data_IF_831402244153
#
_entry.id   IF_831402244153
#
_cell.length_a   1.000
_cell.length_b   1.000
_cell.length_c   1.000
_cell.angle_alpha   90.00
_cell.angle_beta   90.00
_cell.angle_gamma   90.00
#
_symmetry.space_group_name_H-M   'P 1'
#
loop_
_entity.id
_entity.type
_entity.pdbx_description
1 polymer ?
#
# COMPACT_ATOMS: atom_id res chain seq x y z
N UNK A 1 -27.03 -28.11 1.12
CA UNK A 1 -26.69 -26.69 0.18
C UNK A 1 -25.48 -26.19 1.30
N UNK A 2 -24.17 -25.92 0.49
CA UNK A 2 -23.20 -25.12 1.11
C UNK A 2 -23.39 -23.75 1.57
N UNK A 3 -23.31 -23.50 2.36
CA UNK A 3 -23.54 -21.97 2.77
C UNK A 3 -22.09 -21.21 1.94
N UNK A 4 -23.01 -19.90 0.74
CA UNK A 4 -21.87 -19.37 0.21
C UNK A 4 -20.86 -18.31 1.16
N UNK A 5 -21.06 -18.71 2.08
CA UNK A 5 -19.76 -17.87 2.96
C UNK A 5 -18.93 -19.35 3.37
N UNK A 6 -18.95 -19.99 3.65
CA UNK A 6 -18.19 -21.27 3.49
C UNK A 6 -17.54 -21.16 2.24
N UNK A 7 -18.41 -21.54 1.19
CA UNK A 7 -17.45 -21.23 -0.22
C UNK A 7 -16.37 -20.23 -0.47
N UNK A 8 -16.91 -18.73 0.08
CA UNK A 8 -16.30 -17.67 0.26
C UNK A 8 -14.60 -18.13 0.75
N UNK A 9 -14.76 -18.44 2.37
CA UNK A 9 -13.60 -18.75 2.93
C UNK A 9 -12.93 -19.85 3.03
N UNK A 10 -13.59 -20.45 2.09
CA UNK A 10 -12.20 -21.55 1.51
C UNK A 10 -11.40 -20.94 0.26
N UNK A 11 -12.32 -20.23 -0.76
CA UNK A 11 -11.39 -19.85 -1.74
C UNK A 11 -10.62 -18.60 -1.06
N UNK A 12 -11.09 -17.72 -0.58
CA UNK A 12 -9.89 -16.73 0.31
C UNK A 12 -8.58 -17.69 1.03
N UNK A 13 -9.23 -18.67 1.57
CA UNK A 13 -7.95 -19.02 2.19
C UNK A 13 -7.21 -20.13 0.90
N UNK A 14 -7.59 -20.48 -0.23
CA UNK A 14 -6.76 -21.03 -1.73
C UNK A 14 -5.75 -19.61 -1.99
N UNK A 15 -6.62 -18.62 -1.63
CA UNK A 15 -5.68 -17.47 -2.26
C UNK A 15 -4.73 -16.62 -1.83
N UNK A 16 -4.79 -16.92 -0.34
CA UNK A 16 -3.72 -16.80 0.55
C UNK A 16 -2.07 -17.39 0.37
N UNK A 17 -3.43 -18.89 0.21
CA UNK A 17 -2.06 -20.08 0.13
C UNK A 17 -0.82 -19.57 -1.05
N UNK A 18 -2.05 -19.50 -2.13
CA UNK A 18 -0.96 -19.35 -3.38
C UNK A 18 -0.31 -18.10 -3.79
N UNK A 19 -0.70 -16.65 -2.88
CA UNK A 19 0.20 -15.90 -2.64
C UNK A 19 1.20 -16.46 -2.00
N UNK A 20 1.51 -16.88 -0.54
CA UNK A 20 2.62 -16.89 0.45
C UNK A 20 3.45 -17.96 -0.24
N UNK A 21 2.61 -18.94 -1.23
CA UNK A 21 3.28 -19.88 -1.71
C UNK A 21 4.50 -19.58 -3.24
N UNK A 22 3.55 -18.73 -3.96
CA UNK A 22 4.21 -17.53 -5.02
C UNK A 22 5.52 -16.95 -4.35
N UNK A 23 5.46 -15.89 -2.98
CA UNK A 23 5.46 -15.06 -2.48
C UNK A 23 7.12 -16.21 -2.25
N UNK A 24 7.40 -17.19 -1.90
CA UNK A 24 8.18 -17.95 -0.71
C UNK A 24 9.61 -18.49 -2.01
N UNK A 25 8.76 -18.06 -3.47
CA UNK A 25 9.84 -18.93 -4.24
C UNK A 25 10.88 -17.72 -4.87
N UNK A 26 10.20 -16.55 -4.26
CA UNK A 26 11.31 -15.22 -4.77
C UNK A 26 12.25 -14.40 -3.49
N UNK A 27 10.99 -14.39 -2.51
CA UNK A 27 11.37 -13.54 -0.92
C UNK A 27 11.73 -14.39 0.08
N UNK A 28 11.87 -14.18 0.45
CA UNK A 28 12.13 -14.28 2.43
C UNK A 28 10.92 -14.14 3.39
N UNK A 29 10.37 -13.29 2.93
CA UNK A 29 9.38 -12.41 3.35
C UNK A 29 7.92 -11.86 3.02
N UNK A 30 6.77 -11.77 3.93
CA UNK A 30 5.53 -11.42 3.13
C UNK A 30 5.24 -9.83 4.02
N UNK A 31 5.32 -8.82 2.92
CA UNK A 31 4.43 -7.43 3.57
C UNK A 31 2.85 -7.36 3.67
N UNK A 32 2.78 -7.29 4.82
CA UNK A 32 0.95 -7.20 5.57
C UNK A 32 0.24 -6.22 4.23
N UNK A 33 0.55 -5.13 3.88
CA UNK A 33 0.37 -4.23 3.35
C UNK A 33 0.23 -4.59 1.65
N UNK A 34 1.24 -5.08 0.91
CA UNK A 34 1.26 -5.97 -0.20
C UNK A 34 0.38 -7.32 -0.25
N UNK A 35 0.38 -7.89 0.61
CA UNK A 35 -0.55 -9.05 0.86
C UNK A 35 -1.68 -9.06 1.03
N UNK A 36 -2.29 -7.96 1.46
CA UNK A 36 -3.62 -7.08 1.41
C UNK A 36 -4.11 -6.47 -0.03
N UNK A 37 -3.58 -5.66 -0.40
CA UNK A 37 -3.47 -5.34 -1.68
C UNK A 37 -4.41 -6.24 -2.75
N UNK A 38 -3.13 -7.42 -3.01
CA UNK A 38 -2.54 -8.44 -4.41
C UNK A 38 -4.12 -9.19 -3.69
N UNK A 39 -4.42 -9.35 -2.30
CA UNK A 39 -5.77 -10.66 -2.11
C UNK A 39 -7.04 -9.84 -2.44
N UNK A 40 -7.12 -9.04 -1.61
CA UNK A 40 -7.93 -7.62 -2.21
C UNK A 40 -8.29 -7.06 -3.59
N UNK A 41 -7.78 -7.01 -4.67
CA UNK A 41 -7.67 -6.68 -6.07
C UNK A 41 -8.08 -7.75 -6.43
N UNK A 42 -8.21 -9.33 -6.16
CA UNK A 42 -9.00 -10.15 -7.07
C UNK A 42 -10.19 -9.76 -6.95
N UNK A 43 -11.03 -9.81 -8.10
CA UNK A 43 -12.49 -9.27 -8.01
C UNK A 43 -13.37 -9.75 -7.22
N UNK A 44 -13.76 -10.98 -6.55
CA UNK A 44 -14.23 -12.19 -6.07
C UNK A 44 -13.80 -12.87 -4.87
N UNK A 45 -12.77 -12.74 -4.34
CA UNK A 45 -12.89 -13.57 -3.20
C UNK A 45 -12.81 -13.46 -1.39
N UNK A 46 -13.07 -12.05 -1.15
CA UNK A 46 -13.79 -11.77 -0.07
C UNK A 46 -14.84 -11.47 0.57
N UNK A 47 -15.36 -12.11 1.46
CA UNK A 47 -16.65 -11.97 2.27
C UNK A 47 -16.23 -10.27 2.44
N UNK A 48 -17.59 -9.64 1.99
CA UNK A 48 -17.37 -8.24 2.54
C UNK A 48 -17.19 -7.86 3.89
N UNK A 49 -17.47 -8.50 4.69
CA UNK A 49 -17.95 -8.63 6.06
C UNK A 49 -16.31 -9.09 6.76
N UNK A 50 -15.09 -9.31 6.09
CA UNK A 50 -13.45 -9.57 6.34
C UNK A 50 -12.95 -8.23 6.74
N UNK A 51 -12.87 -8.26 8.01
CA UNK A 51 -11.86 -7.19 8.35
C UNK A 51 -10.57 -7.31 8.25
N UNK A 52 -9.96 -6.02 8.33
CA UNK A 52 -8.79 -5.77 7.88
C UNK A 52 -7.62 -6.94 8.47
N UNK A 53 -7.73 -6.83 10.17
CA UNK A 53 -7.15 -7.98 10.96
C UNK A 53 -7.17 -9.11 10.77
N UNK A 54 -8.16 -9.83 10.41
CA UNK A 54 -8.89 -10.78 10.27
C UNK A 54 -7.86 -11.68 8.76
N UNK A 55 -7.94 -10.53 7.91
CA UNK A 55 -6.94 -10.93 6.56
C UNK A 55 -5.43 -11.23 6.82
N UNK A 56 -5.05 -9.66 7.65
CA UNK A 56 -3.74 -10.43 8.52
C UNK A 56 -3.41 -11.09 9.40
N UNK A 57 -4.19 -11.28 10.20
CA UNK A 57 -4.13 -12.70 10.86
C UNK A 57 -3.64 -13.53 10.37
N UNK A 58 -4.27 -14.08 8.87
CA UNK A 58 -4.61 -15.27 8.11
C UNK A 58 -3.26 -15.15 7.21
N UNK A 59 -2.87 -14.74 6.78
CA UNK A 59 -1.76 -14.44 5.90
C UNK A 59 -0.26 -14.31 6.90
N UNK A 60 -0.07 -13.84 8.04
CA UNK A 60 0.75 -14.14 8.85
C UNK A 60 1.38 -15.65 9.56
N UNK A 61 -0.16 -16.04 9.54
CA UNK A 61 0.04 -17.46 10.25
C UNK A 61 0.41 -18.64 9.07
N UNK A 62 -0.14 -18.27 7.77
CA UNK A 62 0.51 -18.85 6.09
C UNK A 62 1.83 -18.58 6.27
N UNK A 63 2.30 -17.53 6.46
CA UNK A 63 3.21 -16.88 6.51
C UNK A 63 4.35 -17.65 7.20
N UNK A 64 4.62 -17.48 8.41
CA UNK A 64 4.87 -17.92 9.85
C UNK A 64 4.90 -19.59 9.46
N UNK A 65 4.13 -20.17 9.06
CA UNK A 65 3.87 -21.91 8.43
C UNK A 65 4.98 -22.09 7.62
N UNK A 66 5.18 -21.52 6.34
CA UNK A 66 5.84 -21.24 5.52
C UNK A 66 7.29 -20.83 5.55
N UNK A 67 7.29 -20.58 6.56
CA UNK A 67 9.22 -20.27 7.35
C UNK A 67 9.35 -18.40 6.51
N UNK A 68 8.22 -17.94 6.57
CA UNK A 68 8.35 -16.63 6.11
C UNK A 68 8.69 -15.59 7.05
N UNK A 69 9.60 -14.65 6.80
CA UNK A 69 9.20 -13.26 7.89
C UNK A 69 7.99 -12.58 7.37
N UNK A 70 7.63 -12.22 8.21
CA UNK A 70 6.14 -11.36 8.43
C UNK A 70 6.62 -9.63 8.70
N UNK A 71 6.24 -8.82 7.84
CA UNK A 71 6.94 -7.59 7.58
C UNK A 71 5.23 -6.79 8.08
N UNK A 72 5.22 -5.72 8.66
CA UNK A 72 3.87 -4.94 9.17
C UNK A 72 4.25 -3.70 8.73
N UNK A 73 4.33 -3.48 7.32
CA UNK A 73 4.73 -2.41 6.74
C UNK A 73 3.04 -1.79 6.69
N UNK A 74 2.29 -2.00 7.27
CA UNK A 74 0.40 -1.34 7.12
C UNK A 74 0.89 -0.18 8.44
N UNK A 75 1.51 0.99 7.72
CA UNK A 75 1.43 2.12 9.15
C UNK A 75 -0.16 2.27 9.59
N UNK A 76 0.26 2.60 10.99
CA UNK A 76 -0.67 2.72 11.68
C UNK A 76 -2.04 3.54 11.32
N UNK A 77 -2.97 3.22 10.25
CA UNK A 77 -4.36 3.92 9.87
C UNK A 77 -5.31 2.93 10.85
N UNK A 78 -5.03 3.96 12.23
CA UNK A 78 -5.59 3.43 13.48
C UNK A 78 -7.69 3.29 12.55
N UNK A 79 -8.24 1.82 13.58
CA UNK A 79 -9.51 1.96 13.16
C UNK A 79 -10.13 3.06 13.87
N UNK A 80 -10.74 3.64 12.33
CA UNK A 80 -11.66 4.72 12.75
C UNK A 80 -13.22 3.61 12.81
N UNK A 81 -13.35 4.25 13.91
CA UNK A 81 -14.60 3.74 14.98
C UNK A 81 -14.82 2.33 15.68
N UNK A 82 -14.23 2.64 16.85
CA UNK A 82 -15.68 2.05 17.88
C UNK A 82 -15.57 3.00 19.31
N UNK A 83 -16.59 3.78 19.49
CA UNK A 83 -16.98 4.15 20.61
C UNK A 83 -16.57 4.72 21.95
N UNK A 84 -16.90 6.25 22.29
CA UNK A 84 -17.45 6.76 23.29
C UNK A 84 -16.38 6.24 25.00
N UNK A 85 -15.85 6.64 25.28
CA UNK A 85 -15.79 6.95 26.63
C UNK A 85 -15.34 8.62 27.72
N UNK A 86 -16.00 9.33 27.58
CA UNK A 86 -16.15 10.49 28.97
C UNK A 86 -14.90 9.65 29.68
N UNK A 87 -14.14 10.87 29.96
CA UNK A 87 -13.43 10.98 30.95
C UNK A 87 -12.16 12.09 30.77
N UNK A 88 -12.55 13.62 31.03
CA UNK A 88 -11.39 14.53 31.41
C UNK A 88 -9.95 14.10 31.87
N UNK A 89 -9.60 15.54 31.07
CA UNK A 89 -8.19 16.03 31.75
C UNK A 89 -7.46 17.30 30.53
N UNK A 90 -7.39 18.01 30.38
CA UNK A 90 -6.00 19.11 30.46
C UNK A 90 -5.71 19.28 28.81
N UNK A 91 -5.83 20.21 28.15
CA UNK A 91 -4.57 20.29 27.14
C UNK A 91 -3.42 20.70 27.69
N UNK A 92 -2.63 20.67 27.05
CA UNK A 92 -1.78 21.84 26.61
C UNK A 92 -1.17 21.62 25.33
N UNK A 93 -1.23 22.53 24.55
CA UNK A 93 0.01 23.01 23.60
C UNK A 93 -0.08 22.46 21.79
N UNK A 94 -0.37 23.48 21.46
CA UNK A 94 -0.13 24.38 19.94
C UNK A 94 1.41 23.47 19.66
N UNK A 95 1.04 22.78 18.08
CA UNK A 95 2.24 22.88 17.37
C UNK A 95 1.71 22.86 15.78
N UNK A 96 2.17 24.23 15.26
CA UNK A 96 1.56 24.10 13.49
C UNK A 96 2.10 22.78 12.86
N UNK A 97 1.36 22.90 11.69
CA UNK A 97 1.91 21.87 10.57
C UNK A 97 3.41 22.84 10.03
N UNK A 98 4.68 22.86 10.37
CA UNK A 98 5.21 22.78 9.56
C UNK A 98 5.32 21.97 8.82
N UNK A 99 5.18 22.13 7.41
CA UNK A 99 4.89 21.85 6.15
C UNK A 99 6.34 21.70 5.54
N UNK A 100 7.56 20.81 6.12
CA UNK A 100 8.15 20.69 5.64
C UNK A 100 7.51 19.71 4.14
N UNK A 101 8.26 20.40 3.00
CA UNK A 101 7.39 19.53 1.75
C UNK A 101 8.22 18.19 1.63
N UNK A 102 7.51 17.11 2.04
CA UNK A 102 8.53 15.63 1.64
C UNK A 102 7.85 15.36 0.13
N UNK A 103 9.17 16.05 -0.53
CA UNK A 103 9.12 15.29 -1.81
C UNK A 103 8.93 13.58 -2.04
N UNK A 104 9.67 12.89 -0.97
CA UNK A 104 9.45 12.05 -1.45
C UNK A 104 8.27 10.96 -1.11
N UNK A 105 7.34 11.47 -0.21
CA UNK A 105 6.06 11.24 -0.03
C UNK A 105 5.19 11.60 -0.41
N UNK A 106 5.89 12.95 -1.28
CA UNK A 106 4.90 13.14 -2.71
C UNK A 106 5.13 12.04 -4.20
N UNK A 107 6.09 12.05 -4.39
CA UNK A 107 6.56 10.97 -5.69
C UNK A 107 5.97 9.40 -5.10
N UNK A 108 6.06 8.99 -3.72
CA UNK A 108 5.53 7.73 -3.53
C UNK A 108 3.65 7.83 -3.78
N UNK A 109 2.81 9.25 -3.48
CA UNK A 109 1.56 8.88 -3.75
C UNK A 109 1.73 9.14 -5.15
N UNK A 110 2.21 9.94 -5.93
CA UNK A 110 2.07 10.19 -7.39
C UNK A 110 2.35 8.36 -7.85
N UNK A 111 2.67 8.14 -7.40
CA UNK A 111 3.51 6.73 -8.25
C UNK A 111 3.02 5.54 -8.07
N UNK A 112 2.02 5.43 -6.37
CA UNK A 112 0.94 4.80 -5.99
C UNK A 112 -0.25 4.79 -6.79
N UNK A 113 -1.20 6.22 -7.27
CA UNK A 113 -2.03 6.41 -7.69
C UNK A 113 -1.77 5.74 -9.10
N UNK A 114 -1.05 5.66 -9.51
CA UNK A 114 -0.87 4.90 -10.85
C UNK A 114 -0.84 3.66 -11.04
N UNK A 115 -0.41 3.10 -9.79
CA UNK A 115 -0.12 1.48 -9.61
C UNK A 115 -2.27 1.04 -9.76
N UNK A 116 -2.99 1.90 -9.48
CA UNK A 116 -4.37 1.33 -9.18
C UNK A 116 -4.95 1.32 -10.54
N UNK A 117 -5.79 0.07 -11.32
CA UNK A 117 -6.32 -0.44 -12.29
C UNK A 117 -7.22 0.07 -12.88
N UNK A 118 -8.11 1.50 -12.37
CA UNK A 118 -8.89 1.68 -12.91
C UNK A 118 -8.81 3.13 -13.71
N UNK A 119 -8.53 3.86 -14.61
CA UNK A 119 -8.85 4.87 -15.71
C UNK A 119 -7.51 5.31 -15.94
N UNK A 120 -6.99 5.60 -17.24
CA UNK A 120 -6.31 6.33 -18.36
C UNK A 120 -5.67 6.13 -17.85
N UNK A 121 -4.53 4.94 -18.83
CA UNK A 121 -3.13 4.20 -19.34
C UNK A 121 -2.64 5.27 -20.32
N UNK A 122 -2.41 6.86 -19.33
CA UNK A 122 -1.38 7.96 -20.04
C UNK A 122 -0.06 7.17 -19.93
N UNK A 123 0.81 6.65 -20.51
CA UNK A 123 2.25 6.68 -20.10
C UNK A 123 2.98 7.71 -19.18
N UNK A 124 3.14 7.72 -18.06
CA UNK A 124 3.81 8.61 -17.49
C UNK A 124 5.16 9.25 -17.66
N UNK A 125 5.22 10.48 -18.06
CA UNK A 125 6.57 10.57 -18.75
C UNK A 125 7.35 11.11 -17.39
N UNK A 126 8.81 10.87 -17.28
CA UNK A 126 9.42 11.48 -16.40
C UNK A 126 9.19 12.83 -16.04
N UNK A 127 9.16 14.37 -17.25
CA UNK A 127 8.63 15.06 -16.89
C UNK A 127 7.29 15.56 -16.69
N UNK A 128 6.41 14.61 -16.74
CA UNK A 128 5.08 15.39 -16.03
C UNK A 128 5.08 14.69 -14.47
N UNK A 129 5.96 13.46 -13.85
CA UNK A 129 6.23 13.45 -12.71
C UNK A 129 6.62 14.52 -12.26
N UNK A 130 8.04 14.69 -12.51
CA UNK A 130 8.85 16.26 -12.09
C UNK A 130 7.85 17.90 -12.01
N UNK A 131 6.96 17.54 -12.99
CA UNK A 131 5.79 18.91 -12.78
C UNK A 131 4.99 18.95 -12.13
N UNK A 132 4.41 17.80 -11.45
CA UNK A 132 3.34 17.31 -10.62
C UNK A 132 4.15 17.48 -9.10
N UNK A 133 5.06 16.91 -9.22
CA UNK A 133 5.96 17.11 -7.76
C UNK A 133 6.39 18.34 -7.66
N UNK A 134 6.50 19.42 -8.41
CA UNK A 134 7.03 20.68 -8.33
C UNK A 134 5.93 21.65 -7.74
N UNK A 135 4.75 21.29 -8.24
CA UNK A 135 3.22 22.15 -8.16
C UNK A 135 2.29 21.60 -6.78
N UNK A 136 2.99 20.05 -6.34
CA UNK A 136 2.71 19.46 -5.05
C UNK A 136 3.82 19.84 -3.84
N UNK A 137 4.35 20.13 -4.29
CA UNK A 137 6.12 20.00 -3.11
C UNK A 137 6.61 21.57 -3.03
N UNK A 138 6.01 22.23 -4.34
CA UNK A 138 6.94 23.44 -4.65
C UNK A 138 8.65 23.40 -4.35
N UNK A 139 9.30 22.28 -4.69
CA UNK A 139 10.37 22.12 -4.36
C UNK A 139 10.97 22.28 -5.71
N UNK A 140 12.46 22.69 -5.06
CA UNK A 140 13.68 23.42 -6.06
C UNK A 140 14.91 22.84 -5.96
N UNK A 141 14.51 21.38 -5.89
CA UNK A 141 15.64 20.47 -6.03
C UNK A 141 15.55 20.79 -8.50
N UNK A 142 17.24 20.23 -8.01
CA UNK A 142 17.17 20.02 -9.63
C UNK A 142 16.71 18.86 -10.22
N UNK A 143 16.40 18.73 -11.76
CA UNK A 143 15.78 17.56 -12.09
C UNK A 143 16.35 16.46 -12.05
N UNK A 144 17.62 17.05 -12.68
CA UNK A 144 18.41 15.53 -12.10
C UNK A 144 18.32 14.47 -10.79
N UNK A 145 18.29 14.99 -9.63
CA UNK A 145 18.12 14.72 -8.19
C UNK A 145 16.37 14.41 -8.19
N UNK A 146 15.75 15.01 -8.72
CA UNK A 146 14.10 14.96 -9.19
C UNK A 146 14.04 13.47 -9.71
N UNK A 147 14.76 13.22 -10.82
CA UNK A 147 14.65 11.69 -12.05
C UNK A 147 14.88 10.41 -10.78
N UNK A 148 16.62 10.32 -10.00
CA UNK A 148 17.15 10.05 -9.26
C UNK A 148 16.06 9.52 -8.21
N UNK A 149 15.46 10.29 -7.86
CA UNK A 149 14.66 9.86 -6.61
C UNK A 149 13.67 9.18 -7.03
N UNK A 150 12.83 9.92 -8.22
CA UNK A 150 12.10 9.07 -8.94
C UNK A 150 12.22 7.56 -9.43
N UNK A 151 13.63 7.41 -10.26
CA UNK A 151 13.52 6.03 -10.80
C UNK A 151 13.75 5.30 -9.53
N UNK A 152 14.33 5.79 -8.55
CA UNK A 152 14.60 4.59 -7.80
C UNK A 152 13.30 3.97 -7.03
N UNK A 153 12.22 4.91 -6.82
CA UNK A 153 11.11 4.58 -6.15
C UNK A 153 10.33 3.73 -7.17
N UNK A 154 10.39 4.54 -8.59
CA UNK A 154 9.38 3.21 -9.54
C UNK A 154 10.35 2.25 -9.94
N UNK A 155 11.59 1.72 -9.58
CA UNK A 155 11.89 0.75 -9.35
C UNK A 155 11.69 -0.75 -8.37
N UNK A 156 10.97 0.03 -7.18
CA UNK A 156 10.72 -0.21 -6.05
C UNK A 156 9.57 -0.78 -6.47
N UNK A 157 8.31 0.12 -6.98
CA UNK A 157 7.16 -0.37 -7.44
C UNK A 157 6.50 -1.44 -8.57
N UNK A 158 8.22 -1.34 -9.28
CA UNK A 158 8.15 -1.83 -10.76
C UNK A 158 7.52 -1.00 -12.00
N UNK A 159 6.94 0.57 -11.64
CA UNK A 159 6.22 1.16 -12.08
C UNK A 159 7.43 1.37 -13.53
N UNK A 160 7.07 1.20 -15.19
CA UNK A 160 8.10 1.60 -16.30
C UNK A 160 7.46 3.24 -16.39
N UNK A 161 8.19 4.00 -16.31
CA UNK A 161 8.30 5.62 -16.71
C UNK A 161 8.84 5.45 -18.25
N UNK A 162 8.19 6.48 -18.68
CA UNK A 162 8.68 6.72 -20.32
C UNK A 162 10.08 8.15 -20.00
N UNK A 163 10.94 8.28 -20.42
CA UNK A 163 12.10 8.94 -20.46
C UNK A 163 11.62 9.49 -22.21
N UNK A 164 10.09 10.16 -21.66
CA UNK A 164 10.32 11.28 -23.13
C UNK A 164 10.87 12.73 -22.89
N UNK A 165 11.74 13.22 -22.94
CA UNK A 165 12.27 14.23 -22.87
C UNK A 165 11.30 15.23 -23.56
#
# INVERSE_FOLDING_TARGET
>A
MQDPRDVAARRLSMIIEQYVEARKRRYDFVSMEQAARVIRGIPKPADPALSDRKLDDMVAALAVKNGLAVVFDRGARGPADTAEADRSRKEPTTRAPTAVPDVAGAVDAILDTQTTPLSQMTPLSMSAVISLLRERTGTKRSDADLEGLIAKKAAVLDVHLSRNG
#
